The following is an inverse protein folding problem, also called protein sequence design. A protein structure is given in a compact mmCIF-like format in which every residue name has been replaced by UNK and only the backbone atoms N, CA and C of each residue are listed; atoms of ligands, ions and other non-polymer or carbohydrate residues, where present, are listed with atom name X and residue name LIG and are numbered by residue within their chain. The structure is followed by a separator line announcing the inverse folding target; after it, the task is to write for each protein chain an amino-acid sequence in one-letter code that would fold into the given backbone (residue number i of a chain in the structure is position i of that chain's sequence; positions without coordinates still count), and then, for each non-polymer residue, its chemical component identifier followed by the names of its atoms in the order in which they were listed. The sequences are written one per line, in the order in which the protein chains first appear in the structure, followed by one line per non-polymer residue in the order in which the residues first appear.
data_IF_414798749699
#
_entry.id   IF_414798749699
#
_cell.length_a   1.000
_cell.length_b   1.000
_cell.length_c   1.000
_cell.angle_alpha   90.00
_cell.angle_beta   90.00
_cell.angle_gamma   90.00
#
_symmetry.space_group_name_H-M   'P 1'
#
loop_
_entity.id
_entity.type
_entity.pdbx_description
1 polymer ?
#
# COMPACT_ATOMS: atom_id res chain seq x y z
N UNK A 1 -59.11 -7.75 48.97
CA UNK A 1 -57.92 -7.16 48.87
C UNK A 1 -56.99 -8.19 47.76
N UNK A 2 -56.76 -7.60 46.41
CA UNK A 2 -55.65 -7.85 45.25
C UNK A 2 -54.24 -6.75 45.18
N UNK A 3 -53.77 -7.48 45.13
CA UNK A 3 -52.11 -6.99 45.80
C UNK A 3 -51.63 -7.33 43.81
N UNK A 4 -51.95 -6.13 43.27
CA UNK A 4 -51.06 -6.19 42.02
C UNK A 4 -49.78 -5.92 42.20
N UNK A 5 -48.79 -6.99 41.27
CA UNK A 5 -47.60 -6.97 41.28
C UNK A 5 -47.11 -6.78 40.15
N UNK A 6 -46.52 -5.16 39.72
CA UNK A 6 -46.06 -4.53 38.54
C UNK A 6 -44.47 -5.57 38.88
N UNK A 7 -44.64 -6.31 37.45
CA UNK A 7 -43.32 -6.51 36.80
C UNK A 7 -43.08 -5.60 35.79
N UNK A 8 -41.48 -5.00 36.23
CA UNK A 8 -40.65 -4.33 35.36
C UNK A 8 -39.76 -4.34 34.47
N UNK A 9 -40.23 -4.52 33.32
CA UNK A 9 -39.62 -5.06 32.16
C UNK A 9 -38.60 -3.98 31.90
N UNK A 10 -37.11 -4.46 32.10
CA UNK A 10 -35.64 -3.84 31.79
C UNK A 10 -35.10 -3.85 30.27
N UNK A 11 -35.90 -3.23 29.70
CA UNK A 11 -34.71 -3.43 28.19
C UNK A 11 -33.65 -2.80 28.36
N UNK A 12 -32.62 -3.60 28.20
CA UNK A 12 -31.17 -3.14 27.75
C UNK A 12 -31.23 -3.09 26.01
N UNK A 13 -31.28 -2.12 26.13
CA UNK A 13 -30.47 -0.90 24.71
C UNK A 13 -29.28 -1.14 24.57
N UNK A 14 -28.93 -2.55 23.72
CA UNK A 14 -27.79 -2.85 23.33
C UNK A 14 -27.36 -1.97 22.34
N UNK A 15 -26.17 -1.09 22.82
CA UNK A 15 -25.54 -0.16 21.46
C UNK A 15 -24.39 -0.72 20.71
N UNK A 16 -24.87 -1.39 19.28
CA UNK A 16 -23.95 -2.01 18.56
C UNK A 16 -23.58 -0.70 18.26
N UNK A 17 -21.99 -0.60 18.90
CA UNK A 17 -21.27 0.44 18.60
C UNK A 17 -20.35 -0.80 16.95
N UNK A 18 -21.03 -0.41 15.76
CA UNK A 18 -20.51 -0.36 14.68
C UNK A 18 -19.42 0.64 14.01
N UNK A 19 -18.54 0.11 14.56
CA UNK A 19 -17.58 0.63 14.20
C UNK A 19 -16.84 0.27 12.53
N UNK A 20 -17.17 1.05 12.14
CA UNK A 20 -16.67 2.11 10.71
C UNK A 20 -14.92 2.28 10.78
N UNK A 21 -14.04 0.60 10.75
CA UNK A 21 -13.35 0.72 10.58
C UNK A 21 -12.70 1.88 9.00
N UNK A 22 -12.38 3.01 9.17
CA UNK A 22 -12.03 3.51 8.30
C UNK A 22 -11.00 3.25 7.15
N UNK A 23 -11.21 2.92 5.86
CA UNK A 23 -9.89 2.73 4.95
C UNK A 23 -8.94 3.48 5.50
N UNK A 24 -7.87 3.27 5.25
CA UNK A 24 -6.67 4.38 5.59
C UNK A 24 -6.18 4.85 4.00
N UNK A 25 -6.29 6.06 3.53
CA UNK A 25 -5.86 6.38 2.61
C UNK A 25 -4.41 6.60 1.89
N UNK A 26 -4.41 6.64 0.97
CA UNK A 26 -3.23 5.68 0.11
C UNK A 26 -2.27 7.08 0.65
N UNK A 27 -2.58 8.14 0.80
CA UNK A 27 -1.24 9.62 1.05
C UNK A 27 -1.09 9.59 2.68
N UNK A 28 -1.68 8.38 3.78
CA UNK A 28 -2.02 8.70 4.95
C UNK A 28 -1.34 8.15 5.87
N UNK A 29 -0.93 7.12 5.18
CA UNK A 29 0.36 5.85 5.51
C UNK A 29 1.74 5.81 5.34
N UNK A 30 2.39 5.03 6.28
CA UNK A 30 3.07 4.04 5.64
C UNK A 30 3.37 3.03 4.75
N UNK A 31 3.30 2.79 3.41
CA UNK A 31 3.11 1.22 3.02
C UNK A 31 4.59 0.49 3.17
N UNK A 32 4.55 -0.83 3.68
CA UNK A 32 5.60 -1.49 3.29
C UNK A 32 4.95 -2.58 2.29
N UNK A 33 6.31 -2.42 0.96
CA UNK A 33 6.26 -3.38 0.24
C UNK A 33 6.53 -4.91 0.95
N UNK A 34 5.54 -5.94 -0.36
CA UNK A 34 5.52 -6.98 0.47
C UNK A 34 6.10 -7.97 -0.69
N UNK A 35 5.28 -7.56 -2.46
CA UNK A 35 5.91 -8.40 -3.31
C UNK A 35 5.93 -7.28 -4.69
N UNK A 36 7.18 -7.82 -5.39
CA UNK A 36 7.46 -6.98 -6.40
C UNK A 36 7.33 -8.28 -7.47
N UNK A 37 5.91 -8.29 -8.27
CA UNK A 37 5.27 -9.12 -9.34
C UNK A 37 5.89 -8.34 -10.48
N UNK A 38 6.89 -9.35 -11.11
CA UNK A 38 7.42 -8.65 -12.48
C UNK A 38 6.96 -10.10 -13.55
N UNK A 39 6.74 -11.09 -13.17
CA UNK A 39 6.27 -12.47 -14.17
C UNK A 39 6.14 -13.58 -13.28
N UNK A 40 5.07 -14.63 -13.91
CA UNK A 40 5.09 -15.51 -13.76
C UNK A 40 5.74 -16.21 -13.03
N UNK A 41 7.02 -16.80 -14.05
CA UNK A 41 8.45 -17.24 -13.94
C UNK A 41 9.24 -17.06 -12.40
N UNK A 42 9.24 -15.51 -11.92
CA UNK A 42 9.85 -15.01 -10.59
C UNK A 42 9.23 -15.05 -9.36
N UNK A 43 10.15 -15.39 -8.33
CA UNK A 43 9.31 -14.93 -7.02
C UNK A 43 9.08 -13.55 -6.78
N UNK A 44 8.42 -13.33 -6.08
CA UNK A 44 7.36 -12.08 -5.87
C UNK A 44 7.85 -11.36 -4.60
N UNK A 45 7.94 -12.22 -3.72
CA UNK A 45 8.15 -12.29 -2.15
C UNK A 45 9.42 -11.14 -1.90
N UNK A 46 9.09 -10.27 -0.75
CA UNK A 46 10.24 -9.33 -0.68
C UNK A 46 11.22 -10.30 0.55
N UNK A 47 12.01 -10.35 0.38
CA UNK A 47 12.78 -11.12 1.45
C UNK A 47 13.39 -10.77 2.97
N UNK A 48 13.66 -11.73 3.85
CA UNK A 48 13.65 -11.04 5.24
C UNK A 48 14.53 -9.78 5.54
N UNK A 49 15.90 -9.99 4.75
CA UNK A 49 16.83 -8.65 5.04
C UNK A 49 16.55 -7.61 4.71
N UNK A 50 15.57 -7.17 3.82
CA UNK A 50 14.86 -6.12 3.96
C UNK A 50 13.52 -5.99 4.07
N UNK A 51 12.66 -7.26 4.36
CA UNK A 51 11.25 -6.73 4.79
C UNK A 51 11.00 -5.77 6.52
N UNK A 52 10.29 -4.94 5.66
CA UNK A 52 10.12 -3.53 6.62
C UNK A 52 11.01 -2.51 6.40
N UNK A 53 11.51 -2.70 5.39
CA UNK A 53 12.93 -1.72 5.27
C UNK A 53 12.47 -1.21 3.40
N UNK A 54 11.78 -1.63 3.08
CA UNK A 54 11.49 -1.85 1.94
C UNK A 54 9.67 -0.71 1.80
N UNK A 55 9.77 0.81 1.89
CA UNK A 55 8.04 1.25 2.13
C UNK A 55 8.01 2.23 1.24
N UNK A 56 7.41 2.82 0.74
CA UNK A 56 6.90 3.81 0.19
C UNK A 56 5.68 4.84 0.98
N UNK A 57 6.13 6.01 0.71
CA UNK A 57 5.19 6.84 1.33
C UNK A 57 4.40 8.11 0.05
N UNK A 58 3.02 7.90 0.25
CA UNK A 58 2.93 9.27 -0.70
C UNK A 58 2.23 10.38 -0.45
N UNK A 59 2.49 11.31 -1.19
CA UNK A 59 1.79 12.68 -0.42
C UNK A 59 0.73 13.23 -1.19
N UNK A 60 0.30 14.17 -1.59
CA UNK A 60 -0.02 14.87 -2.81
C UNK A 60 0.14 14.94 -4.36
N UNK A 61 1.90 15.32 -3.99
CA UNK A 61 2.16 15.55 -5.22
C UNK A 61 4.16 14.74 -5.21
N UNK A 62 4.13 13.98 -4.37
CA UNK A 62 5.38 13.47 -4.17
C UNK A 62 4.99 12.51 -3.63
N UNK A 63 6.36 11.81 -4.15
CA UNK A 63 6.63 10.53 -3.27
C UNK A 63 8.01 9.76 -2.47
N UNK A 64 7.91 9.56 -1.54
CA UNK A 64 9.29 9.25 -0.73
C UNK A 64 9.19 7.57 -0.51
N UNK A 65 10.19 6.90 -0.02
CA UNK A 65 10.55 5.67 0.29
C UNK A 65 12.11 5.26 0.81
N UNK A 66 12.01 3.94 0.25
CA UNK A 66 13.06 3.04 0.48
C UNK A 66 12.54 2.02 -0.58
N UNK A 67 14.11 1.11 -0.99
CA UNK A 67 13.57 -0.15 -1.64
C UNK A 67 13.98 -1.46 -0.69
N UNK A 68 14.53 -0.92 0.60
CA UNK A 68 15.63 -2.48 1.34
C UNK A 68 16.65 -1.84 1.03
N UNK A 69 16.93 -1.54 -0.15
CA UNK A 69 18.58 -1.02 -0.33
C UNK A 69 19.14 0.40 -0.58
N UNK A 70 18.24 1.45 -0.61
CA UNK A 70 18.56 2.53 -1.28
C UNK A 70 17.21 3.46 -0.54
N UNK A 71 17.37 4.86 -0.08
CA UNK A 71 16.13 5.75 -0.45
C UNK A 71 15.54 6.37 -1.60
N UNK A 72 14.56 6.52 -1.66
CA UNK A 72 14.09 7.20 -3.22
C UNK A 72 13.14 8.15 -2.83
N UNK A 73 13.00 8.91 -4.07
CA UNK A 73 11.74 10.45 -4.08
C UNK A 73 11.69 10.27 -5.32
N UNK A 74 10.43 10.88 -5.72
CA UNK A 74 9.75 11.33 -6.71
C UNK A 74 8.45 12.39 -6.48
N UNK A 75 7.70 12.25 -7.97
CA UNK A 75 6.57 12.85 -7.86
C UNK A 75 5.42 12.10 -8.33
N UNK A 76 4.47 12.61 -7.85
CA UNK A 76 2.86 11.14 -8.31
C UNK A 76 1.95 12.41 -7.84
N UNK A 77 0.93 11.95 -9.27
CA UNK A 77 0.18 12.73 -9.43
C UNK A 77 -1.21 11.79 -9.79
N UNK A 78 -2.88 11.50 -9.18
CA UNK A 78 -3.53 11.05 -9.36
C UNK A 78 -4.39 11.30 -10.22
N UNK A 79 -5.36 10.47 -10.91
CA UNK A 79 -6.42 10.71 -11.66
C UNK A 79 -7.67 11.30 -11.26
N UNK A 80 -7.70 11.15 -9.79
CA UNK A 80 -9.07 12.03 -9.54
C UNK A 80 -8.80 13.46 -8.48
N UNK A 81 -9.81 13.86 -8.02
CA UNK A 81 -9.46 15.09 -7.38
C UNK A 81 -8.40 15.09 -5.89
N UNK A 82 -8.55 14.13 -5.61
CA UNK A 82 -7.99 13.83 -4.42
C UNK A 82 -6.92 12.33 -4.60
N UNK A 83 -6.10 12.02 -3.22
CA UNK A 83 -5.40 10.52 -3.44
C UNK A 83 -6.46 9.27 -2.85
N UNK A 84 -7.43 10.07 -2.74
CA UNK A 84 -8.68 9.04 -1.73
C UNK A 84 -9.84 8.42 -3.10
N UNK A 85 -9.90 9.38 -3.55
CA UNK A 85 -10.84 9.06 -4.88
C UNK A 85 -9.91 8.25 -6.04
N UNK A 86 -8.76 8.13 -6.06
CA UNK A 86 -7.82 7.91 -7.18
C UNK A 86 -7.55 6.55 -7.30
N UNK A 87 -8.15 6.13 -8.59
CA UNK A 87 -8.40 4.81 -9.41
C UNK A 87 -6.91 4.56 -10.18
N UNK A 88 -6.04 5.36 -10.40
CA UNK A 88 -4.71 5.48 -10.65
C UNK A 88 -3.95 6.49 -10.43
N UNK A 89 -2.93 6.25 -10.54
CA UNK A 89 -1.31 7.11 -10.26
C UNK A 89 -0.49 7.31 -11.10
N UNK A 90 0.45 8.12 -11.50
CA UNK A 90 1.91 8.08 -12.26
C UNK A 90 2.41 8.63 -11.17
N UNK A 91 4.11 8.14 -11.28
CA UNK A 91 5.12 8.51 -10.33
C UNK A 91 5.88 8.73 -11.51
N UNK A 92 6.84 10.54 -11.39
CA UNK A 92 7.55 10.43 -12.05
C UNK A 92 8.94 11.29 -11.49
N UNK A 93 10.10 11.56 -12.39
CA UNK A 93 10.94 12.36 -11.59
C UNK A 93 11.75 11.16 -10.82
N UNK A 94 11.34 10.26 -10.73
CA UNK A 94 12.04 9.17 -9.89
C UNK A 94 13.60 9.25 -9.57
N UNK A 95 14.22 9.53 -8.59
CA UNK A 95 15.50 9.32 -7.93
C UNK A 95 15.47 8.25 -6.73
N UNK A 96 16.63 7.73 -7.13
CA UNK A 96 16.84 6.26 -6.13
C UNK A 96 18.82 6.98 -5.84
N UNK A 97 19.18 6.79 -4.40
CA UNK A 97 20.04 6.88 -4.07
C UNK A 97 21.00 6.27 -4.84
N UNK A 98 22.44 6.00 -4.52
CA UNK A 98 23.29 4.13 -4.56
C UNK A 98 22.74 3.67 -3.43
N UNK A 99 22.63 2.35 -3.95
CA UNK A 99 22.28 0.93 -3.47
C UNK A 99 23.23 0.82 -1.49
N UNK A 100 23.37 0.24 -0.55
CA UNK A 100 24.02 0.14 0.58
C UNK A 100 25.22 -0.59 0.28
N UNK A 101 26.09 -0.92 0.16
CA UNK A 101 27.23 -1.56 -0.12
C UNK A 101 26.89 -3.47 0.74
N UNK A 102 26.34 -2.92 1.66
CA UNK A 102 25.44 -4.21 2.38
C UNK A 102 24.86 -5.07 1.61
N UNK A 103 23.51 -4.14 0.82
CA UNK A 103 22.87 -5.00 -0.43
C UNK A 103 23.13 -5.99 -1.26
N UNK A 104 22.80 -6.58 -1.00
CA UNK A 104 23.30 -8.18 -1.88
C UNK A 104 22.11 -9.12 -2.53
N UNK A 105 23.03 -9.95 -3.54
CA UNK A 105 22.11 -11.18 -3.50
C UNK A 105 20.42 -10.65 -3.87
N UNK A 106 19.09 -11.44 -3.54
CA UNK A 106 18.11 -11.06 -3.23
C UNK A 106 17.56 -9.87 -3.40
N UNK A 107 18.04 -9.04 -2.22
CA UNK A 107 17.71 -7.91 -1.91
C UNK A 107 18.28 -7.07 -3.37
N UNK A 108 19.43 -6.83 -3.73
CA UNK A 108 19.85 -6.07 -4.65
C UNK A 108 18.70 -6.56 -5.87
N UNK A 109 18.37 -8.37 -6.01
CA UNK A 109 17.45 -7.77 -6.98
C UNK A 109 16.29 -7.44 -7.14
N UNK A 110 15.66 -7.45 -5.56
CA UNK A 110 14.43 -6.90 -5.67
C UNK A 110 14.54 -4.52 -5.78
N UNK A 111 15.47 -4.83 -5.36
CA UNK A 111 15.92 -3.08 -5.67
C UNK A 111 16.00 -2.61 -7.14
N UNK A 112 16.61 -3.95 -7.99
CA UNK A 112 16.70 -3.74 -9.69
C UNK A 112 15.24 -3.62 -10.13
N UNK A 113 14.66 -4.47 -9.53
CA UNK A 113 13.01 -4.10 -10.43
C UNK A 113 12.02 -3.21 -9.86
N UNK A 114 12.18 -2.79 -8.45
CA UNK A 114 11.74 -1.86 -8.15
C UNK A 114 12.22 -0.26 -8.75
N UNK A 115 13.56 0.00 -9.08
CA UNK A 115 14.14 1.04 -9.92
C UNK A 115 13.37 0.79 -11.36
N UNK A 116 13.86 -0.41 -11.57
CA UNK A 116 13.03 -0.36 -13.17
C UNK A 116 11.61 0.06 -13.40
N UNK A 117 10.78 -0.20 -12.51
CA UNK A 117 9.45 -0.58 -12.63
C UNK A 117 8.21 0.73 -11.81
N UNK A 118 9.42 1.20 -11.22
CA UNK A 118 8.16 2.43 -10.27
C UNK A 118 7.80 3.64 -11.14
N UNK A 119 8.25 3.78 -11.91
CA UNK A 119 8.13 5.53 -12.91
C UNK A 119 7.23 4.46 -14.03
N UNK A 120 6.25 5.61 -14.03
CA UNK A 120 5.17 5.73 -15.05
C UNK A 120 3.94 5.35 -14.21
N UNK A 121 3.06 5.08 -15.08
CA UNK A 121 1.63 4.57 -14.68
C UNK A 121 1.06 3.72 -13.81
N UNK A 122 -0.10 3.67 -13.06
CA UNK A 122 -0.28 2.54 -12.44
C UNK A 122 -1.75 2.44 -11.93
N UNK A 123 -2.43 1.55 -12.01
CA UNK A 123 -3.65 1.05 -11.77
C UNK A 123 -4.19 1.05 -10.48
N UNK A 124 -4.99 1.18 -9.75
CA UNK A 124 -4.71 1.10 -8.39
C UNK A 124 -6.39 -0.03 -7.66
N UNK A 125 -5.47 -1.13 -6.54
CA UNK A 125 -6.66 -1.53 -6.13
C UNK A 125 -6.40 -1.66 -4.73
N UNK A 126 -6.99 -1.02 -3.55
CA UNK A 126 -7.30 -0.47 -2.71
C UNK A 126 -8.14 -1.63 -1.57
N UNK A 127 -8.05 -2.51 -0.88
CA UNK A 127 -8.77 -3.17 -0.13
C UNK A 127 -8.30 -3.21 1.59
N UNK A 128 -9.05 -2.68 2.67
CA UNK A 128 -8.49 -3.10 3.75
C UNK A 128 -7.27 -2.67 3.64
N UNK A 129 -6.57 -2.72 4.16
CA UNK A 129 -4.81 -2.60 4.47
C UNK A 129 -4.09 -3.03 3.40
N UNK A 130 -4.49 -3.30 2.66
CA UNK A 130 -3.13 -3.43 1.20
C UNK A 130 -3.80 -2.50 0.22
N UNK A 131 -2.44 -1.98 -0.80
CA UNK A 131 -2.79 -1.65 -1.78
C UNK A 131 -1.86 -2.05 -2.43
N UNK A 132 -2.43 -2.23 -4.06
CA UNK A 132 -1.66 -2.90 -5.03
C UNK A 132 -1.80 -1.60 -6.25
N UNK A 133 -0.17 -1.58 -6.85
CA UNK A 133 -0.35 -0.57 -7.81
C UNK A 133 0.20 -1.31 -9.20
N UNK A 134 -0.82 -1.62 -9.99
CA UNK A 134 -0.59 -2.59 -11.21
C UNK A 134 -0.13 -1.76 -12.10
N UNK A 135 1.04 -2.01 -12.88
CA UNK A 135 1.51 -1.08 -13.93
C UNK A 135 0.96 -1.22 -15.15
N UNK A 136 0.64 0.17 -15.68
CA UNK A 136 -0.31 0.12 -16.78
C UNK A 136 0.76 0.23 -18.30
N UNK A 137 0.45 -0.58 -19.23
CA UNK A 137 -0.89 -0.77 -19.35
C UNK A 137 -1.44 -2.34 -18.79
N UNK A 138 -2.69 -2.06 -17.73
CA UNK A 138 -2.59 -3.40 -16.80
C UNK A 138 -3.90 -4.42 -17.39
N UNK A 139 -2.86 -5.71 -17.07
CA UNK A 139 -3.23 -6.87 -17.79
C UNK A 139 -3.09 -8.04 -16.79
N UNK A 140 -3.15 -9.35 -17.09
CA UNK A 140 -3.65 -10.80 -16.56
C UNK A 140 -1.80 -10.66 -15.83
N UNK A 141 -0.64 -10.00 -16.78
CA UNK A 141 0.46 -10.63 -16.48
C UNK A 141 1.30 -9.33 -16.33
N UNK A 142 0.68 -8.06 -16.31
CA UNK A 142 1.37 -6.72 -15.82
C UNK A 142 2.36 -6.61 -14.50
N UNK A 143 3.27 -6.29 -14.64
CA UNK A 143 4.32 -6.33 -13.44
C UNK A 143 3.49 -5.27 -12.29
N UNK A 144 3.13 -5.81 -11.08
CA UNK A 144 2.48 -5.09 -9.71
C UNK A 144 3.40 -4.82 -8.18
N UNK A 145 3.20 -4.12 -7.77
CA UNK A 145 3.95 -4.17 -6.34
C UNK A 145 2.33 -4.38 -5.87
N UNK A 146 2.68 -4.84 -4.49
CA UNK A 146 2.11 -4.78 -3.57
C UNK A 146 2.03 -4.50 -1.85
N UNK A 147 1.18 -3.65 -1.37
CA UNK A 147 1.73 -3.08 -0.12
C UNK A 147 0.67 -3.24 0.55
N UNK A 148 0.92 -3.16 2.21
CA UNK A 148 0.30 -3.52 3.29
C UNK A 148 0.97 -2.45 4.52
N UNK A 149 -0.36 -1.87 5.24
CA UNK A 149 0.10 -0.96 6.38
C UNK A 149 -0.57 -1.96 7.58
#
# INVERSE_FOLDING_TARGET
MMRSRAVAAVVCAGSLLAGCAERAHVDTVTWQITDVYVSSDTPSGVPDDIAGKAVLVFGRSTLAGNTGCAPLHGKVSYDGASPQDATSLTISSLRVDDPSPECSGQAMYVHQELVSMLEGGFDLRHEDHELVLQKQPSGLDSPAIRLVY
#
